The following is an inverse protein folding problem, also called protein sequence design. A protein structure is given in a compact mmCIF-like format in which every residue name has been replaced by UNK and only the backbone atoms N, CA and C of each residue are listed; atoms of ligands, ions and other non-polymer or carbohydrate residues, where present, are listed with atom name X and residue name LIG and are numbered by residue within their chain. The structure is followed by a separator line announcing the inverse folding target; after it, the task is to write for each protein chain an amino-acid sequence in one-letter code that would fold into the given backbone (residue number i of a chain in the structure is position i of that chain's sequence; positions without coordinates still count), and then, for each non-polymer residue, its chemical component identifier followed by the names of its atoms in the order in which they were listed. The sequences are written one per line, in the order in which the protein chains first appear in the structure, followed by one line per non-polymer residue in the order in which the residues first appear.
data_IF_517915366224
#
_entry.id   IF_517915366224
#
_cell.length_a   1.000
_cell.length_b   1.000
_cell.length_c   1.000
_cell.angle_alpha   90.00
_cell.angle_beta   90.00
_cell.angle_gamma   90.00
#
_symmetry.space_group_name_H-M   'P 1'
#
loop_
_entity.id
_entity.type
_entity.pdbx_description
1 polymer ?
#
# COMPACT_ATOMS: atom_id res chain seq x y z
N UNK A 1 9.22 -4.37 12.52
CA UNK A 1 10.17 -4.21 11.35
C UNK A 1 9.19 -2.97 9.98
N UNK A 2 8.53 -3.72 9.57
CA UNK A 2 7.51 -2.86 8.96
C UNK A 2 6.44 -1.50 9.55
N UNK A 3 6.76 -1.17 10.88
CA UNK A 3 6.11 -0.72 11.38
C UNK A 3 7.14 0.52 11.36
N UNK A 4 8.56 0.44 11.28
CA UNK A 4 9.45 1.80 11.14
C UNK A 4 9.29 2.35 9.92
N UNK A 5 9.14 1.26 8.64
CA UNK A 5 8.79 1.60 7.33
C UNK A 5 7.91 2.41 7.31
N UNK A 6 6.44 2.09 7.88
CA UNK A 6 5.39 3.02 7.77
C UNK A 6 5.58 4.16 8.17
N UNK A 7 6.41 4.04 9.28
CA UNK A 7 6.34 5.60 9.79
C UNK A 7 6.69 6.44 9.16
N UNK A 8 8.28 5.89 8.67
CA UNK A 8 9.11 6.33 7.84
C UNK A 8 8.47 7.20 6.22
N UNK A 9 8.10 6.24 5.73
CA UNK A 9 7.24 7.00 4.49
C UNK A 9 5.79 7.10 4.47
N UNK A 10 4.65 7.08 5.34
CA UNK A 10 3.36 7.00 5.62
C UNK A 10 3.44 8.48 7.06
N UNK A 11 3.92 8.15 7.63
CA UNK A 11 3.52 9.03 9.14
C UNK A 11 2.96 8.52 9.89
N UNK A 12 2.43 7.14 10.06
CA UNK A 12 1.61 6.49 10.33
C UNK A 12 2.18 5.80 11.62
N UNK A 13 1.83 5.90 12.78
CA UNK A 13 2.34 4.37 14.01
C UNK A 13 2.15 3.47 13.76
N UNK A 14 0.86 3.41 13.47
CA UNK A 14 0.41 1.99 13.40
C UNK A 14 -0.66 1.63 12.11
N UNK A 15 -0.77 0.26 11.83
CA UNK A 15 -1.34 0.23 10.59
C UNK A 15 -3.04 -0.58 10.79
N UNK A 16 -3.95 -0.01 10.39
CA UNK A 16 -5.50 -0.50 10.97
C UNK A 16 -5.35 -2.06 10.45
N UNK A 17 -6.48 -2.72 11.27
CA UNK A 17 -6.67 -3.77 11.10
C UNK A 17 -6.48 -5.02 9.73
N UNK A 18 -5.89 -5.70 9.18
CA UNK A 18 -5.68 -6.40 7.99
C UNK A 18 -5.12 -5.64 7.43
N UNK A 19 -4.58 -4.80 7.33
CA UNK A 19 -3.28 -3.92 6.57
C UNK A 19 -1.97 -4.93 6.71
N UNK A 20 -1.82 -4.95 7.79
CA UNK A 20 -0.24 -5.73 8.00
C UNK A 20 -0.38 -7.17 7.70
N UNK A 21 -1.60 -7.62 7.54
CA UNK A 21 -1.71 -9.21 6.85
C UNK A 21 -1.49 -9.20 5.49
N UNK A 22 -2.42 -8.45 4.62
CA UNK A 22 -2.07 -8.33 3.16
C UNK A 22 -0.35 -7.84 3.17
N UNK A 23 0.36 -6.63 3.41
CA UNK A 23 1.35 -6.10 3.29
C UNK A 23 2.49 -7.08 3.13
N UNK A 24 2.42 -8.12 4.62
CA UNK A 24 2.95 -9.12 4.80
C UNK A 24 3.24 -10.25 3.49
N UNK A 25 1.89 -10.59 3.52
CA UNK A 25 1.56 -11.85 2.37
C UNK A 25 2.28 -11.41 1.17
N UNK A 26 2.08 -10.44 0.62
CA UNK A 26 2.47 -9.23 -0.77
C UNK A 26 4.25 -9.34 -0.54
N UNK A 27 4.56 -9.42 0.81
CA UNK A 27 6.39 -9.36 0.27
C UNK A 27 6.78 -10.45 0.99
N UNK A 28 6.06 -11.75 1.32
CA UNK A 28 6.27 -12.84 0.71
C UNK A 28 6.45 -13.60 -0.18
N UNK A 29 5.85 -12.40 -1.48
CA UNK A 29 5.85 -12.97 -2.98
C UNK A 29 4.52 -13.42 -2.68
N UNK A 30 3.50 -13.57 -2.04
CA UNK A 30 2.11 -14.62 -2.17
C UNK A 30 0.91 -13.84 -3.27
N UNK A 31 -0.11 -14.71 -3.69
CA UNK A 31 -0.80 -13.83 -4.55
C UNK A 31 -2.38 -13.21 -3.07
N UNK A 32 -2.55 -12.46 -3.70
CA UNK A 32 -3.56 -11.70 -2.23
C UNK A 32 -4.66 -11.43 -3.21
N UNK A 33 -6.11 -11.64 -2.17
CA UNK A 33 -7.41 -10.84 -2.99
C UNK A 33 -7.78 -10.18 -1.41
N UNK A 34 -7.56 -8.94 -1.26
CA UNK A 34 -7.81 -7.96 -0.26
C UNK A 34 -9.23 -7.43 -0.20
N UNK A 35 -9.88 -8.15 0.82
CA UNK A 35 -11.06 -7.27 0.90
C UNK A 35 -11.48 -6.09 1.93
N UNK A 36 -11.80 -4.98 1.38
CA UNK A 36 -11.41 -3.69 2.30
C UNK A 36 -12.51 -2.43 1.82
N UNK A 37 -12.92 -1.84 2.69
CA UNK A 37 -14.13 -1.31 2.90
C UNK A 37 -13.26 0.19 1.94
N UNK A 38 -14.15 0.90 1.33
CA UNK A 38 -13.38 2.49 0.78
C UNK A 38 -13.15 3.28 2.67
N UNK A 39 -11.94 3.95 2.48
CA UNK A 39 -11.25 4.38 3.32
C UNK A 39 -10.60 3.63 4.27
N UNK A 40 -10.64 2.02 4.28
CA UNK A 40 -10.02 1.51 4.32
C UNK A 40 -8.68 1.23 4.66
N UNK A 41 -8.06 1.88 3.75
CA UNK A 41 -6.38 2.65 3.46
C UNK A 41 -5.59 0.98 2.49
N UNK A 42 -6.80 0.84 1.61
CA UNK A 42 -6.15 0.00 0.90
C UNK A 42 -4.91 -0.07 -0.11
N UNK A 43 -4.50 1.40 -0.17
CA UNK A 43 -3.49 2.11 -1.31
C UNK A 43 -2.29 1.71 -0.69
N UNK A 44 -2.55 1.54 0.72
CA UNK A 44 -1.44 1.33 1.17
C UNK A 44 -0.25 0.15 1.51
N UNK A 45 -1.59 -0.83 1.19
CA UNK A 45 -1.25 -2.17 1.17
C UNK A 45 -0.42 -2.62 -0.26
N UNK A 46 -0.10 -1.74 -1.07
CA UNK A 46 0.74 -2.20 -2.12
C UNK A 46 1.48 -1.04 -2.72
N UNK A 47 1.65 -0.55 -2.20
CA UNK A 47 2.47 1.18 -1.73
C UNK A 47 3.41 0.83 -1.11
N UNK A 48 3.31 0.35 0.40
CA UNK A 48 4.37 -0.26 1.16
C UNK A 48 5.70 -1.45 0.72
N UNK A 49 4.85 -2.23 0.20
CA UNK A 49 5.37 -3.55 -0.69
C UNK A 49 6.45 -2.60 -1.84
N UNK A 50 6.04 -1.89 -2.37
CA UNK A 50 6.73 -1.52 -4.09
C UNK A 50 7.80 -0.74 -3.34
N UNK A 51 7.82 0.20 -2.41
CA UNK A 51 8.84 1.14 -1.90
C UNK A 51 10.07 0.39 -1.34
N UNK A 52 9.37 -0.85 -0.19
CA UNK A 52 10.30 -2.17 0.20
C UNK A 52 10.76 -2.86 -1.02
N UNK A 53 10.58 -2.88 -2.35
CA UNK A 53 11.00 -3.60 -3.25
C UNK A 53 12.36 -2.79 -3.92
N UNK A 54 13.29 -3.78 -4.54
CA UNK A 54 13.93 -3.43 -5.64
C UNK A 54 13.76 -3.52 -7.19
N UNK A 55 11.98 -3.54 -7.07
CA UNK A 55 11.63 -4.01 -8.65
C UNK A 55 10.27 -3.08 -8.67
N UNK A 56 10.14 -2.80 -10.24
CA UNK A 56 8.76 -1.84 -10.68
C UNK A 56 7.60 -2.41 -10.31
N UNK A 57 6.65 -1.75 -9.56
CA UNK A 57 5.21 -2.30 -9.25
C UNK A 57 3.90 -1.71 -10.26
N UNK A 58 3.44 -2.66 -10.72
CA UNK A 58 2.35 -1.45 -11.37
C UNK A 58 0.99 -1.68 -10.80
N UNK A 59 0.48 -0.93 -10.92
CA UNK A 59 -1.10 -0.37 -10.46
C UNK A 59 -1.84 -0.17 -11.36
N UNK A 60 -2.94 -1.05 -11.59
CA UNK A 60 -4.38 -1.39 -12.61
C UNK A 60 -5.12 -0.58 -12.27
N UNK A 61 -5.58 0.74 -12.75
CA UNK A 61 -6.62 1.55 -11.94
C UNK A 61 -7.68 2.03 -13.34
N UNK A 62 -9.00 1.75 -12.84
CA UNK A 62 -9.87 1.86 -13.85
C UNK A 62 -10.47 3.18 -14.81
N UNK A 63 -10.03 3.81 -13.62
CA UNK A 63 -10.31 5.79 -13.98
C UNK A 63 -8.83 6.56 -13.67
N UNK A 64 -8.74 7.44 -14.74
CA UNK A 64 -7.86 8.41 -14.56
C UNK A 64 -7.67 9.75 -13.18
N UNK A 65 -8.83 9.56 -13.02
CA UNK A 65 -8.99 10.72 -11.66
C UNK A 65 -8.19 10.22 -10.58
N UNK A 66 -8.72 8.46 -10.53
CA UNK A 66 -8.29 7.58 -9.19
C UNK A 66 -6.73 7.67 -9.18
N UNK A 67 -6.01 7.55 -10.71
CA UNK A 67 -4.85 7.71 -10.84
C UNK A 67 -4.19 9.19 -10.28
N UNK A 68 -4.80 9.51 -10.53
CA UNK A 68 -4.15 11.33 -10.35
C UNK A 68 -4.53 11.04 -9.08
N UNK A 69 -5.67 11.00 -8.32
CA UNK A 69 -5.51 11.67 -7.16
C UNK A 69 -4.01 10.47 -6.15
N UNK A 70 -4.35 9.49 -6.48
CA UNK A 70 -3.42 8.28 -5.78
C UNK A 70 -1.72 8.78 -6.02
N UNK A 71 -1.24 9.74 -7.32
CA UNK A 71 0.00 9.81 -7.84
C UNK A 71 0.13 11.61 -7.08
N UNK A 72 -0.71 12.09 -6.52
CA UNK A 72 -0.48 13.35 -6.13
C UNK A 72 -0.73 13.23 -4.34
N UNK A 73 -1.44 12.07 -3.74
CA UNK A 73 -1.10 11.48 -2.93
C UNK A 73 0.51 10.98 -2.11
N UNK A 74 0.98 10.99 -3.00
CA UNK A 74 2.50 10.30 -2.95
C UNK A 74 3.50 11.61 -3.21
N UNK A 75 2.69 12.41 -3.81
CA UNK A 75 3.82 13.92 -4.12
C UNK A 75 3.86 14.60 -3.23
N UNK A 76 2.91 14.76 -2.27
CA UNK A 76 2.61 15.84 -1.08
C UNK A 76 3.22 15.36 -0.44
#
# INVERSE_FOLDING_TARGET
MLEKELEKYFSFSQFRPGQKEVVEAIIDGKDVVALMPTGGGKSLCFQLPAILSEKISIVISPLIALMQDQVDALNA
#
